data_IF_519191567653
#
_entry.id   IF_519191567653
#
_cell.length_a   1.000
_cell.length_b   1.000
_cell.length_c   1.000
_cell.angle_alpha   90.00
_cell.angle_beta   90.00
_cell.angle_gamma   90.00
#
_symmetry.space_group_name_H-M   'P 1'
#
loop_
_entity.id
_entity.type
_entity.pdbx_description
1 polymer ?
#
# COMPACT_ATOMS: atom_id res chain seq x y z
N UNK A 1 25.50 17.63 -64.90
CA UNK A 1 26.36 16.60 -63.47
C UNK A 1 26.06 17.38 -62.24
N UNK A 2 26.10 18.33 -62.10
CA UNK A 2 26.15 19.27 -60.75
C UNK A 2 24.45 19.81 -60.26
N UNK A 3 24.00 19.66 -61.08
CA UNK A 3 23.04 20.18 -61.09
C UNK A 3 21.47 18.95 -60.15
N UNK A 4 21.97 17.46 -60.75
CA UNK A 4 21.55 16.68 -60.28
C UNK A 4 21.80 16.01 -58.50
N UNK A 5 23.14 16.52 -58.57
CA UNK A 5 23.48 16.13 -57.10
C UNK A 5 22.80 17.08 -56.28
N UNK A 6 22.51 18.75 -56.55
CA UNK A 6 22.10 19.52 -55.65
C UNK A 6 20.56 19.03 -55.52
N UNK A 7 19.86 18.20 -56.61
CA UNK A 7 18.28 17.88 -56.27
C UNK A 7 18.55 16.51 -55.37
N UNK A 8 19.60 15.50 -55.64
CA UNK A 8 18.99 14.54 -54.46
C UNK A 8 19.59 14.87 -53.45
N UNK A 9 20.68 15.71 -53.05
CA UNK A 9 20.68 16.39 -51.66
C UNK A 9 19.30 17.03 -51.24
N UNK A 10 19.16 18.14 -51.53
CA UNK A 10 17.88 18.54 -51.05
C UNK A 10 16.53 17.20 -50.84
N UNK A 11 16.24 16.46 -51.89
CA UNK A 11 15.32 15.16 -51.60
C UNK A 11 15.72 14.72 -50.45
N UNK A 12 16.96 14.17 -50.58
CA UNK A 12 17.74 13.54 -49.10
C UNK A 12 17.08 14.35 -47.43
N UNK A 13 17.58 15.51 -47.50
CA UNK A 13 17.23 16.64 -46.71
C UNK A 13 15.98 16.79 -45.77
N UNK A 14 15.02 16.68 -47.45
CA UNK A 14 13.76 17.05 -47.04
C UNK A 14 12.67 15.87 -46.30
N UNK A 15 13.42 14.48 -46.94
CA UNK A 15 12.93 12.96 -45.95
C UNK A 15 13.26 12.95 -44.80
N UNK A 16 14.70 13.14 -44.63
CA UNK A 16 15.32 13.15 -43.26
C UNK A 16 14.32 13.94 -41.77
N UNK A 17 13.78 15.32 -42.60
CA UNK A 17 13.31 16.25 -41.28
C UNK A 17 12.21 16.10 -41.08
N UNK A 18 11.14 15.22 -42.30
CA UNK A 18 10.03 14.67 -41.80
C UNK A 18 9.92 13.50 -40.89
N UNK A 19 10.92 12.54 -41.11
CA UNK A 19 10.82 11.32 -40.76
C UNK A 19 11.02 11.75 -38.85
N UNK A 20 11.72 12.89 -38.71
CA UNK A 20 12.25 12.63 -37.00
C UNK A 20 10.91 13.62 -36.53
N UNK A 21 10.68 14.76 -37.03
CA UNK A 21 9.66 15.21 -36.66
C UNK A 21 8.58 14.35 -36.41
N UNK A 22 7.76 13.67 -37.33
CA UNK A 22 6.78 12.57 -36.93
C UNK A 22 7.15 11.85 -36.28
N UNK A 23 8.18 10.97 -35.75
CA UNK A 23 8.91 10.14 -34.98
C UNK A 23 8.33 10.81 -33.02
N UNK A 24 8.93 12.06 -32.94
CA UNK A 24 8.94 13.14 -31.65
C UNK A 24 7.72 13.50 -31.95
N UNK A 25 6.39 13.33 -32.53
CA UNK A 25 4.72 14.03 -32.43
C UNK A 25 4.11 12.55 -31.89
N UNK A 26 4.65 11.23 -32.52
CA UNK A 26 4.38 9.97 -32.01
C UNK A 26 4.96 9.75 -30.57
N UNK A 27 6.04 10.56 -30.25
CA UNK A 27 6.63 9.87 -28.67
C UNK A 27 6.13 10.97 -27.98
N UNK A 28 5.85 11.87 -27.84
CA UNK A 28 5.19 13.00 -27.36
C UNK A 28 3.57 12.61 -26.90
N UNK A 29 2.83 12.11 -27.98
CA UNK A 29 1.38 11.88 -28.08
C UNK A 29 1.39 10.42 -27.19
N UNK A 30 2.45 9.13 -27.13
CA UNK A 30 2.27 7.97 -26.33
C UNK A 30 2.67 8.92 -24.99
N UNK A 31 3.41 9.66 -24.55
CA UNK A 31 3.99 10.08 -23.33
C UNK A 31 2.45 10.92 -22.95
N UNK A 32 2.01 11.65 -23.33
CA UNK A 32 0.85 12.23 -22.78
C UNK A 32 -0.54 11.14 -22.39
N UNK A 33 -0.90 10.38 -23.29
CA UNK A 33 -1.56 9.26 -23.23
C UNK A 33 -1.20 8.28 -22.50
N UNK A 34 0.10 8.25 -21.57
CA UNK A 34 0.74 7.41 -20.99
C UNK A 34 0.55 8.05 -19.54
N UNK A 35 0.82 9.60 -19.66
CA UNK A 35 0.28 10.23 -18.56
C UNK A 35 -1.51 10.17 -18.11
N UNK A 36 -1.77 10.80 -18.91
CA UNK A 36 -3.65 10.44 -18.88
C UNK A 36 -4.19 9.54 -18.44
N UNK A 37 -3.31 8.35 -18.70
CA UNK A 37 -3.74 7.04 -18.20
C UNK A 37 -3.82 6.48 -16.72
N UNK A 38 -2.39 6.76 -16.30
CA UNK A 38 -1.63 7.04 -14.75
C UNK A 38 -2.37 7.40 -14.28
N UNK A 39 -3.08 8.89 -14.46
CA UNK A 39 -3.90 10.21 -13.33
C UNK A 39 -5.41 9.31 -13.38
N UNK A 40 -6.00 8.42 -14.21
CA UNK A 40 -6.95 8.03 -14.02
C UNK A 40 -6.92 6.71 -13.14
N UNK A 41 -5.82 5.92 -13.25
CA UNK A 41 -5.71 4.87 -12.20
C UNK A 41 -5.45 4.72 -10.93
N UNK A 42 -4.62 6.61 -10.77
CA UNK A 42 -4.76 6.82 -9.54
C UNK A 42 -6.14 6.97 -8.99
N UNK A 43 -6.87 8.02 -9.54
CA UNK A 43 -8.11 7.88 -9.02
C UNK A 43 -9.10 6.94 -8.42
N UNK A 44 -9.12 6.25 -9.69
CA UNK A 44 -9.92 4.68 -9.24
C UNK A 44 -9.44 4.07 -8.26
N UNK A 45 -7.92 4.12 -7.77
CA UNK A 45 -7.36 3.21 -6.71
C UNK A 45 -7.83 3.67 -5.63
N UNK A 46 -7.62 5.50 -5.64
CA UNK A 46 -8.04 6.38 -4.61
C UNK A 46 -9.03 5.93 -3.64
N UNK A 47 -10.46 5.89 -5.15
CA UNK A 47 -12.05 5.86 -4.35
C UNK A 47 -11.97 4.08 -4.25
N UNK A 48 -11.52 3.14 -4.75
CA UNK A 48 -11.56 1.84 -4.43
C UNK A 48 -10.54 1.61 -2.89
N UNK A 49 -9.77 2.49 -2.16
CA UNK A 49 -9.18 2.73 -0.62
C UNK A 49 -10.44 3.40 0.08
N UNK A 50 -10.99 4.45 -0.82
CA UNK A 50 -12.22 5.22 0.47
C UNK A 50 -13.52 4.31 0.71
N UNK A 51 -13.54 3.97 -0.64
CA UNK A 51 -14.67 2.72 -0.13
C UNK A 51 -14.12 1.89 0.93
N UNK A 52 -13.12 1.05 0.57
CA UNK A 52 -12.84 -0.07 1.78
C UNK A 52 -12.69 0.64 3.01
N UNK A 53 -12.12 1.78 3.17
CA UNK A 53 -12.16 2.47 4.35
C UNK A 53 -13.75 2.47 5.30
N UNK A 54 -14.55 3.30 4.39
CA UNK A 54 -15.95 3.48 4.40
C UNK A 54 -16.30 2.28 5.53
N UNK A 55 -16.29 1.21 4.26
CA UNK A 55 -17.04 -0.30 4.94
C UNK A 55 -16.70 -0.90 6.28
N UNK A 56 -15.24 -0.83 5.91
CA UNK A 56 -14.42 -0.95 7.11
C UNK A 56 -14.87 -0.58 8.83
N UNK A 57 -14.97 0.78 8.58
CA UNK A 57 -16.27 1.22 9.74
C UNK A 57 -17.73 1.45 9.37
N UNK A 58 -17.87 1.46 8.92
CA UNK A 58 -19.77 1.46 8.64
C UNK A 58 -19.90 -0.11 8.68
N UNK A 59 -19.68 -0.59 8.07
CA UNK A 59 -19.93 -2.47 8.87
C UNK A 59 -19.98 -2.65 10.27
N UNK A 60 -19.20 -2.50 10.63
CA UNK A 60 -19.32 -2.85 12.26
C UNK A 60 -19.55 -2.02 13.37
N UNK A 61 -20.29 -0.79 13.05
CA UNK A 61 -21.00 0.02 13.43
C UNK A 61 -22.36 0.02 13.18
N UNK A 62 -22.47 0.11 12.49
CA UNK A 62 -24.12 0.02 11.78
C UNK A 62 -24.88 -1.49 11.20
N UNK A 63 -23.97 -2.21 11.33
CA UNK A 63 -24.35 -4.06 11.02
C UNK A 63 -25.29 -4.10 12.43
N UNK A 64 -26.30 -4.98 11.69
CA UNK A 64 -27.02 -6.16 12.75
C UNK A 64 -26.40 -7.06 13.75
N UNK A 65 -24.85 -7.53 13.06
CA UNK A 65 -24.40 -8.83 14.19
C UNK A 65 -23.39 -7.79 14.89
N UNK A 66 -23.34 -8.54 15.98
CA UNK A 66 -21.92 -8.22 16.92
C UNK A 66 -21.00 -9.28 15.79
N UNK A 67 -19.95 -8.43 15.93
CA UNK A 67 -18.39 -9.80 15.73
C UNK A 67 -18.31 -10.87 16.47
N UNK A 68 -18.50 -10.50 17.93
CA UNK A 68 -18.24 -11.52 19.10
C UNK A 68 -19.91 -12.02 19.56
N UNK A 69 -21.08 -11.52 19.07
CA UNK A 69 -21.73 -13.18 19.29
C UNK A 69 -21.84 -14.22 18.58
N UNK A 70 -22.36 -15.16 19.79
CA UNK A 70 -22.34 -16.45 18.85
C UNK A 70 -23.87 -17.30 19.35
N UNK A 71 -24.53 -17.86 18.25
CA UNK A 71 -25.20 -18.39 18.01
C UNK A 71 -25.33 -19.55 17.57
N UNK A 72 -25.72 -20.83 18.36
CA UNK A 72 -25.02 -22.10 18.00
C UNK A 72 -26.24 -22.42 17.26
N UNK A 73 -27.53 -21.89 17.22
CA UNK A 73 -28.47 -22.57 16.05
C UNK A 73 -28.10 -21.84 14.54
N UNK A 74 -27.21 -21.21 14.19
CA UNK A 74 -26.75 -20.39 12.82
C UNK A 74 -25.75 -21.00 12.45
N UNK A 75 -25.05 -21.86 13.06
CA UNK A 75 -23.27 -22.71 13.27
C UNK A 75 -23.69 -23.28 11.39
N UNK A 76 -22.43 -22.71 10.82
CA UNK A 76 -21.78 -23.34 9.44
C UNK A 76 -22.89 -23.08 8.48
N UNK A 77 -23.83 -21.92 8.44
CA UNK A 77 -24.81 -21.91 7.57
C UNK A 77 -24.15 -21.39 6.31
N UNK A 78 -24.06 -21.62 5.01
CA UNK A 78 -23.78 -20.95 3.53
C UNK A 78 -24.13 -20.01 3.53
N UNK A 79 -23.98 -19.43 2.58
CA UNK A 79 -23.83 -17.85 2.04
C UNK A 79 -25.35 -17.77 1.82
N UNK A 80 -26.08 -17.07 2.39
CA UNK A 80 -27.42 -16.33 1.88
C UNK A 80 -27.68 -14.68 2.22
N UNK A 81 -28.81 -14.30 2.05
CA UNK A 81 -28.92 -12.81 1.93
C UNK A 81 -29.02 -12.56 3.42
N UNK A 82 -28.95 -13.15 4.31
CA UNK A 82 -28.89 -12.22 5.55
C UNK A 82 -27.81 -12.30 6.14
N UNK A 83 -26.46 -13.54 5.85
CA UNK A 83 -25.17 -13.98 6.17
C UNK A 83 -24.97 -14.04 5.14
N UNK A 84 -24.01 -13.11 4.30
CA UNK A 84 -23.39 -12.97 3.40
C UNK A 84 -22.06 -13.67 3.04
N UNK A 85 -21.42 -14.04 3.69
CA UNK A 85 -20.27 -14.72 3.92
C UNK A 85 -20.35 -15.61 4.65
N UNK A 86 -21.45 -16.59 5.00
CA UNK A 86 -22.30 -17.23 5.89
C UNK A 86 -21.85 -17.03 6.95
N UNK A 87 -21.80 -18.45 8.28
CA UNK A 87 -21.34 -18.36 9.87
C UNK A 87 -20.55 -18.93 9.90
N UNK A 88 -19.77 -18.51 11.29
CA UNK A 88 -18.44 -19.79 10.97
C UNK A 88 -19.27 -21.05 12.37
N UNK A 89 -18.52 -21.62 12.77
CA UNK A 89 -18.47 -22.89 13.78
C UNK A 89 -19.20 -22.09 14.99
N UNK A 90 -18.96 -20.96 15.30
CA UNK A 90 -19.58 -20.28 16.53
C UNK A 90 -20.83 -19.33 16.57
N UNK A 91 -21.62 -19.51 14.83
CA UNK A 91 -22.75 -19.25 14.68
C UNK A 91 -22.10 -17.70 14.42
N UNK A 92 -21.11 -16.93 14.27
CA UNK A 92 -20.49 -15.73 13.92
C UNK A 92 -21.09 -15.20 12.60
N UNK A 93 -21.39 -13.85 12.07
CA UNK A 93 -21.57 -13.72 10.94
C UNK A 93 -19.81 -13.62 10.44
N UNK A 94 -19.61 -13.99 9.33
CA UNK A 94 -18.39 -13.68 8.74
C UNK A 94 -17.86 -12.83 7.97
N UNK A 95 -19.14 -11.96 7.31
CA UNK A 95 -18.98 -10.64 6.88
C UNK A 95 -18.91 -9.40 8.04
N UNK A 96 -19.53 -9.47 8.70
CA UNK A 96 -19.12 -8.32 10.02
C UNK A 96 -17.94 -8.64 10.79
N UNK A 97 -17.32 -9.59 10.57
CA UNK A 97 -16.07 -9.93 11.52
C UNK A 97 -14.72 -9.75 9.98
N UNK A 98 -15.28 -10.22 9.04
CA UNK A 98 -14.33 -9.68 8.17
C UNK A 98 -13.76 -7.95 8.08
N UNK A 99 -15.12 -7.00 8.12
CA UNK A 99 -15.12 -5.56 8.27
C UNK A 99 -14.43 -4.85 9.35
N UNK A 100 -14.64 -5.59 10.78
CA UNK A 100 -14.39 -5.65 11.87
C UNK A 100 -12.85 -5.90 12.10
N UNK A 101 -12.40 -6.48 11.21
CA UNK A 101 -10.96 -7.20 10.95
C UNK A 101 -10.20 -6.09 10.22
N UNK A 102 -10.91 -5.92 9.52
CA UNK A 102 -10.36 -4.45 8.28
C UNK A 102 -10.22 -3.12 8.92
N UNK A 103 -10.90 -3.36 9.75
CA UNK A 103 -11.12 -1.96 10.34
C UNK A 103 -9.66 -1.42 11.45
N UNK A 104 -9.36 -2.92 12.48
CA UNK A 104 -8.20 -3.17 13.48
C UNK A 104 -6.94 -3.44 12.34
N UNK A 105 -6.95 -3.69 11.13
CA UNK A 105 -5.66 -3.50 10.65
C UNK A 105 -5.36 -2.08 10.39
N UNK A 106 -6.56 -1.47 10.10
CA UNK A 106 -6.11 -0.32 9.56
C UNK A 106 -5.95 0.87 10.58
N UNK A 107 -6.01 0.64 11.40
CA UNK A 107 -5.69 0.87 12.88
C UNK A 107 -4.58 0.73 13.17
N UNK A 108 -3.88 -0.36 12.99
CA UNK A 108 -2.98 -1.20 13.63
C UNK A 108 -1.74 -0.59 12.38
N UNK A 109 -2.19 -0.83 10.82
CA UNK A 109 -1.23 -0.18 9.89
C UNK A 109 -1.15 1.44 9.45
N UNK A 110 -2.65 2.03 10.08
CA UNK A 110 -1.95 3.50 9.99
C UNK A 110 -1.10 4.03 11.42
N UNK A 111 -1.85 3.12 12.32
CA UNK A 111 -0.61 3.44 13.77
C UNK A 111 0.74 3.42 13.93
N UNK A 112 1.32 2.45 13.15
CA UNK A 112 2.78 1.96 13.48
C UNK A 112 3.11 2.83 11.98
N UNK A 113 2.74 3.13 10.97
CA UNK A 113 3.61 4.07 9.82
C UNK A 113 4.03 5.03 10.17
N UNK A 114 2.59 5.92 11.25
CA UNK A 114 2.97 7.42 11.80
C UNK A 114 4.26 7.19 12.50
N UNK A 115 4.31 6.41 13.55
CA UNK A 115 5.09 6.05 14.47
C UNK A 115 6.66 5.57 14.03
N UNK A 116 6.63 4.67 13.28
CA UNK A 116 7.87 4.48 12.44
C UNK A 116 8.27 5.38 11.36
N UNK A 117 7.17 5.87 11.02
CA UNK A 117 7.67 7.65 10.23
C UNK A 117 8.17 8.41 10.42
N UNK A 118 8.14 9.10 12.34
CA UNK A 118 8.75 10.12 12.96
C UNK A 118 9.83 9.41 13.80
N UNK A 119 9.80 8.36 14.13
CA UNK A 119 11.34 7.73 14.35
C UNK A 119 12.27 7.55 13.34
N UNK A 120 11.83 6.79 11.97
CA UNK A 120 12.82 7.03 10.98
C UNK A 120 13.31 8.13 10.29
N UNK A 121 12.70 9.33 10.54
CA UNK A 121 13.03 10.76 10.18
C UNK A 121 13.73 11.46 11.23
N UNK A 122 13.32 10.90 12.28
CA UNK A 122 14.92 11.48 13.16
C UNK A 122 16.01 11.13 13.53
N UNK A 123 15.60 9.21 13.52
CA UNK A 123 17.13 8.38 13.03
C UNK A 123 17.89 8.81 12.04
N UNK A 124 16.93 8.80 10.98
CA UNK A 124 17.58 9.27 9.33
C UNK A 124 18.51 10.59 9.54
N UNK A 125 17.98 11.88 10.37
CA UNK A 125 18.45 12.73 10.67
C UNK A 125 19.42 13.17 11.12
N UNK A 126 19.86 12.50 12.08
CA UNK A 126 20.58 12.35 13.17
C UNK A 126 22.00 11.88 12.63
N UNK A 127 21.20 10.47 11.79
CA UNK A 127 22.66 9.74 10.92
C UNK A 127 23.38 10.94 9.97
N UNK A 128 22.26 11.50 8.71
CA UNK A 128 23.10 12.31 8.22
C UNK A 128 23.55 13.70 8.89
N UNK A 129 23.04 13.85 9.43
CA UNK A 129 23.46 15.23 10.61
C UNK A 129 24.91 15.08 10.88
N UNK A 130 25.59 14.37 11.76
CA UNK A 130 26.78 13.81 12.24
C UNK A 130 27.82 13.16 11.67
N UNK A 131 27.56 12.92 10.37
CA UNK A 131 28.47 12.69 9.20
C UNK A 131 28.94 11.00 9.08
N UNK A 132 29.77 10.45 8.27
CA UNK A 132 29.99 8.96 8.07
C UNK A 132 30.24 8.23 8.96
N UNK A 133 30.85 8.17 10.06
CA UNK A 133 31.03 7.53 11.06
C UNK A 133 29.96 6.81 11.67
N UNK A 134 29.00 7.97 12.45
CA UNK A 134 28.00 8.21 13.09
C UNK A 134 26.82 7.30 12.26
N UNK A 135 26.88 7.56 11.03
CA UNK A 135 25.90 6.97 9.63
C UNK A 135 26.04 5.33 9.80
N UNK A 136 27.37 5.14 9.45
CA UNK A 136 27.67 3.80 9.51
C UNK A 136 27.03 3.21 10.64
N UNK A 137 27.69 3.45 12.04
CA UNK A 137 27.39 3.22 13.16
C UNK A 137 25.88 2.17 13.45
N UNK A 138 25.02 3.77 12.88
CA UNK A 138 23.38 3.48 12.79
C UNK A 138 23.28 2.27 12.00
N UNK A 139 23.37 2.13 10.55
CA UNK A 139 23.03 1.81 9.83
C UNK A 139 23.69 0.18 10.38
N UNK A 140 24.18 -0.36 10.62
CA UNK A 140 24.66 -1.02 11.41
C UNK A 140 23.89 -2.20 12.64
N UNK A 141 23.73 -0.86 13.46
CA UNK A 141 22.72 -1.47 14.16
C UNK A 141 21.05 -1.41 13.69
N UNK A 142 20.82 -0.90 12.54
CA UNK A 142 19.53 -1.34 12.14
C UNK A 142 19.67 -2.10 11.41
N UNK A 143 20.59 -2.99 11.03
CA UNK A 143 21.03 -4.21 10.06
C UNK A 143 20.78 -5.33 11.13
N UNK A 144 21.52 -5.43 12.70
CA UNK A 144 21.16 -6.60 13.48
C UNK A 144 19.82 -6.71 13.59
N UNK A 145 18.92 -5.19 14.10
CA UNK A 145 17.50 -5.38 14.05
C UNK A 145 16.92 -5.93 12.87
N UNK A 146 17.06 -5.87 12.33
CA UNK A 146 16.25 -6.42 10.57
C UNK A 146 16.69 -7.26 10.41
N UNK A 147 17.88 -8.31 10.50
CA UNK A 147 18.28 -9.72 10.76
C UNK A 147 17.54 -10.14 11.26
N UNK A 148 16.80 -9.74 12.40
CA UNK A 148 15.42 -10.64 13.62
C UNK A 148 13.90 -11.03 12.51
N UNK A 149 13.32 -11.95 12.23
CA UNK A 149 12.54 -11.83 11.73
C UNK A 149 11.04 -10.91 12.53
N UNK A 150 10.33 -9.89 11.82
CA UNK A 150 9.34 -8.96 12.71
C UNK A 150 8.26 -10.18 13.39
N UNK A 151 7.84 -10.59 13.18
CA UNK A 151 6.81 -11.70 13.82
C UNK A 151 7.64 -12.25 14.98
N UNK A 152 8.99 -12.34 15.47
CA UNK A 152 9.25 -12.59 16.57
C UNK A 152 9.56 -11.29 17.73
N UNK A 153 9.48 -10.20 17.10
CA UNK A 153 9.12 -8.94 18.17
C UNK A 153 7.58 -8.65 18.72
N UNK A 154 7.21 -9.10 17.36
CA UNK A 154 5.26 -8.99 17.85
C UNK A 154 5.26 -10.07 18.81
N UNK A 155 5.48 -11.32 18.66
CA UNK A 155 4.86 -12.13 19.64
C UNK A 155 5.94 -12.00 21.28
N UNK A 156 6.80 -11.26 21.26
CA UNK A 156 7.39 -10.98 22.35
C UNK A 156 7.02 -10.18 23.29
N UNK A 157 6.49 -9.25 22.56
CA UNK A 157 6.15 -8.17 23.15
C UNK A 157 4.14 -8.24 23.27
N UNK A 158 3.82 -8.98 22.85
CA UNK A 158 2.36 -9.34 23.31
C UNK A 158 2.30 -10.65 24.51
N UNK A 159 3.77 -11.10 24.55
CA UNK A 159 3.55 -11.86 25.62
C UNK A 159 4.06 -10.98 27.02
N UNK A 160 4.71 -10.49 26.85
CA UNK A 160 5.08 -9.80 27.84
C UNK A 160 3.96 -8.37 28.52
N UNK A 161 3.15 -7.63 27.43
CA UNK A 161 2.38 -6.77 27.47
C UNK A 161 0.83 -7.29 27.38
N UNK A 162 0.67 -8.49 27.20
CA UNK A 162 -0.86 -9.24 26.79
C UNK A 162 -0.94 -9.02 25.20
N UNK A 163 -2.17 -9.54 24.94
CA UNK A 163 -2.56 -9.53 24.09
C UNK A 163 -3.61 -8.34 23.47
N UNK A 164 -3.26 -7.45 22.20
CA UNK A 164 -3.97 -6.58 22.21
C UNK A 164 -3.21 -5.86 20.55
N UNK A 165 -3.90 -4.71 20.65
CA UNK A 165 -3.51 -3.67 19.65
C UNK A 165 -2.06 -3.08 19.50
N UNK A 166 -2.95 -2.61 21.58
CA UNK A 166 -1.15 -1.97 21.59
C UNK A 166 0.26 -2.33 21.65
N UNK A 167 0.13 -3.79 22.26
CA UNK A 167 1.43 -4.99 21.58
C UNK A 167 1.26 -5.38 20.33
N UNK A 168 0.99 -5.02 19.44
CA UNK A 168 1.06 -5.51 17.98
C UNK A 168 1.81 -4.16 17.50
N UNK A 169 1.16 -2.88 17.75
CA UNK A 169 2.04 -1.60 17.21
C UNK A 169 3.21 -1.71 17.79
N UNK A 170 3.31 -1.98 18.50
CA UNK A 170 4.61 -1.59 19.38
C UNK A 170 5.53 -2.87 18.70
N UNK A 171 5.43 -3.72 18.67
CA UNK A 171 5.64 -5.17 18.34
C UNK A 171 6.69 -4.60 16.45
N UNK A 172 5.13 -4.17 15.73
CA UNK A 172 5.72 -3.57 14.60
C UNK A 172 6.66 -2.40 14.45
N UNK A 173 6.40 -1.82 15.63
CA UNK A 173 7.38 -0.51 15.38
C UNK A 173 8.72 -0.72 16.03
N UNK A 174 8.92 -1.58 16.61
CA UNK A 174 10.17 -1.94 17.27
C UNK A 174 11.21 -2.82 15.94
N UNK A 175 9.93 -3.79 15.05
CA UNK A 175 10.96 -4.34 13.96
C UNK A 175 11.56 -3.96 12.61
#
# INVERSE_FOLDING_TARGET
MSEELTERNKKKLVSGTGGRCDKNMRKENRISSKKRKGYRDEKAALIILLIWIFLAVCVPLFGPYSPTEQNAEIRNQPMSLIHFFGTDEFGRDNFTRVWYGAGISLVIGVGSSLINGMIGILYGAVAGYRGKRIDMILMRAADVIAAIPSILFVILITLVMGPGIKSMIFGICIA
#
